data_IF_927129572824
#
_entry.id   IF_927129572824
#
_cell.length_a   1.000
_cell.length_b   1.000
_cell.length_c   1.000
_cell.angle_alpha   90.00
_cell.angle_beta   90.00
_cell.angle_gamma   90.00
#
_symmetry.space_group_name_H-M   'P 1'
#
loop_
_entity.id
_entity.type
_entity.pdbx_description
1 polymer ?
#
# COMPACT_ATOMS: atom_id res chain seq x y z
N UNK A 1 -13.06 22.26 -20.64
CA UNK A 1 -12.13 20.97 -20.74
C UNK A 1 -12.57 21.05 -19.92
N UNK A 2 -12.93 19.66 -19.08
CA UNK A 2 -13.00 19.12 -18.07
C UNK A 2 -11.85 18.23 -17.28
N UNK A 3 -10.73 17.91 -16.51
CA UNK A 3 -10.25 16.63 -16.77
C UNK A 3 -10.65 15.87 -15.89
N UNK A 4 -10.19 14.40 -16.07
CA UNK A 4 -10.69 13.54 -14.83
C UNK A 4 -10.25 13.78 -13.32
N UNK A 5 -9.05 14.20 -13.43
CA UNK A 5 -8.28 14.66 -11.92
C UNK A 5 -7.13 15.90 -12.22
N UNK A 6 -7.07 17.01 -11.11
CA UNK A 6 -6.13 17.72 -11.22
C UNK A 6 -4.97 17.87 -9.84
N UNK A 7 -4.24 18.10 -9.65
CA UNK A 7 -3.95 18.27 -8.64
C UNK A 7 -3.83 19.92 -7.19
N UNK A 8 -4.34 19.81 -6.59
CA UNK A 8 -4.47 21.42 -5.84
C UNK A 8 -3.21 21.57 -5.00
N UNK A 9 -2.82 23.01 -5.47
CA UNK A 9 -1.35 23.33 -4.78
C UNK A 9 -1.59 24.92 -5.02
N UNK A 10 -1.17 25.06 -3.59
CA UNK A 10 -1.44 26.50 -3.01
C UNK A 10 -0.07 27.35 -2.55
N UNK A 11 -0.34 28.39 -1.97
CA UNK A 11 0.72 29.45 -1.72
C UNK A 11 1.68 28.46 -0.51
N UNK A 12 1.37 28.00 0.77
CA UNK A 12 1.72 26.70 1.67
C UNK A 12 3.01 26.01 0.53
N UNK A 13 2.09 25.20 -0.01
CA UNK A 13 2.76 24.10 -0.53
C UNK A 13 4.27 24.32 -1.51
N UNK A 14 4.07 25.79 -1.89
CA UNK A 14 5.33 26.66 -2.75
C UNK A 14 5.97 27.41 -1.88
N UNK A 15 5.84 27.48 -0.46
CA UNK A 15 6.42 27.92 0.83
C UNK A 15 7.32 26.89 1.30
N UNK A 16 6.08 25.42 1.42
CA UNK A 16 7.19 24.48 1.78
C UNK A 16 8.62 24.15 1.05
N UNK A 17 8.38 23.87 -0.27
CA UNK A 17 9.39 23.57 -1.62
C UNK A 17 10.84 24.67 -1.26
N UNK A 18 10.20 25.68 -1.06
CA UNK A 18 10.85 26.82 -1.01
C UNK A 18 12.05 26.83 -0.03
N UNK A 19 11.11 26.69 1.14
CA UNK A 19 12.01 26.12 2.80
C UNK A 19 12.77 25.53 2.55
N UNK A 20 12.26 24.56 2.22
CA UNK A 20 13.20 22.73 1.57
C UNK A 20 14.85 23.08 1.09
N UNK A 21 14.80 24.24 -0.35
CA UNK A 21 15.26 24.22 -1.19
C UNK A 21 16.28 25.88 -0.75
N UNK A 22 16.22 26.24 0.21
CA UNK A 22 17.20 27.09 1.07
C UNK A 22 17.80 26.48 2.32
N UNK A 23 17.78 25.41 2.64
CA UNK A 23 18.06 24.41 3.44
C UNK A 23 18.88 23.82 2.98
N UNK A 24 20.01 23.43 4.11
CA UNK A 24 21.11 22.31 4.29
C UNK A 24 20.94 21.29 3.73
N UNK A 25 19.40 20.86 3.65
CA UNK A 25 18.89 19.16 3.16
C UNK A 25 18.04 19.25 2.02
N UNK A 26 18.53 18.91 0.69
CA UNK A 26 17.76 18.76 -0.51
C UNK A 26 17.28 17.68 -0.55
N UNK A 27 17.50 16.43 0.07
CA UNK A 27 16.99 14.76 -0.16
C UNK A 27 16.71 14.53 1.11
N UNK A 28 16.78 13.05 2.07
CA UNK A 28 16.61 12.64 3.11
C UNK A 28 17.15 13.38 4.42
N UNK A 29 16.14 14.33 5.07
CA UNK A 29 16.57 15.28 6.09
C UNK A 29 15.32 15.86 6.70
N UNK A 30 15.29 16.38 7.98
CA UNK A 30 14.49 16.80 8.77
C UNK A 30 13.06 16.83 8.60
N UNK A 31 12.58 17.58 7.23
CA UNK A 31 11.35 17.09 6.79
C UNK A 31 10.62 15.63 6.26
N UNK A 32 11.55 14.91 6.53
CA UNK A 32 10.88 13.53 6.22
C UNK A 32 11.09 12.78 7.60
N UNK A 33 11.50 13.17 8.55
CA UNK A 33 11.17 13.00 10.24
C UNK A 33 10.11 13.62 10.21
N UNK A 34 9.81 14.85 10.21
CA UNK A 34 8.60 16.07 10.30
C UNK A 34 7.39 14.93 9.66
N UNK A 35 7.64 15.00 8.57
CA UNK A 35 6.73 14.57 7.62
C UNK A 35 6.08 12.57 8.09
N UNK A 36 7.15 12.12 8.27
CA UNK A 36 6.89 10.73 9.28
C UNK A 36 5.87 10.22 10.44
N UNK A 37 6.61 11.65 11.41
CA UNK A 37 5.65 12.01 12.54
C UNK A 37 4.37 12.28 12.38
N UNK A 38 3.97 13.07 11.31
CA UNK A 38 2.81 13.84 11.38
C UNK A 38 1.97 12.91 10.90
N UNK A 39 2.24 11.88 9.68
CA UNK A 39 1.31 10.90 9.22
C UNK A 39 1.21 9.81 10.16
N UNK A 40 2.02 9.19 11.25
CA UNK A 40 1.74 8.34 12.61
C UNK A 40 0.90 8.65 12.91
N UNK A 41 0.75 9.77 13.41
CA UNK A 41 0.09 10.47 14.19
C UNK A 41 -1.70 10.52 13.96
N UNK A 42 -1.11 11.36 12.41
CA UNK A 42 -2.38 11.32 11.96
C UNK A 42 -3.46 9.75 11.85
N UNK A 43 -2.88 8.78 11.22
CA UNK A 43 -3.48 7.31 10.99
C UNK A 43 -3.44 6.31 12.18
N UNK A 44 -2.77 7.09 13.80
CA UNK A 44 -2.48 6.14 14.67
C UNK A 44 -1.63 4.85 14.38
N UNK A 45 -0.92 5.56 13.86
CA UNK A 45 0.19 4.11 13.67
C UNK A 45 1.32 4.93 14.77
N UNK A 46 2.17 3.76 15.56
CA UNK A 46 3.47 3.82 16.35
C UNK A 46 4.39 4.54 15.12
N UNK A 47 4.74 3.97 14.12
CA UNK A 47 5.54 4.26 13.10
C UNK A 47 5.23 4.79 11.50
N UNK A 48 5.91 5.55 11.23
CA UNK A 48 5.21 5.52 9.14
C UNK A 48 6.92 5.99 8.89
N UNK A 49 6.75 5.18 7.79
CA UNK A 49 8.39 5.13 6.38
C UNK A 49 8.11 5.88 5.66
N UNK A 50 8.70 7.48 5.11
CA UNK A 50 8.35 7.43 3.63
C UNK A 50 9.49 7.38 3.00
N UNK A 51 8.44 6.79 1.75
CA UNK A 51 9.26 6.30 0.31
C UNK A 51 8.68 7.02 -0.67
N UNK A 52 9.46 6.96 -2.20
CA UNK A 52 9.10 8.00 -3.09
C UNK A 52 7.97 7.20 -4.03
N UNK A 53 7.09 6.34 -3.53
CA UNK A 53 6.00 5.97 -4.32
C UNK A 53 5.56 4.84 -3.52
N UNK A 54 3.78 4.78 -3.79
CA UNK A 54 3.20 3.10 -3.31
C UNK A 54 3.64 2.07 -3.32
N UNK A 55 4.43 1.77 -4.86
CA UNK A 55 5.08 0.68 -5.12
C UNK A 55 6.25 0.69 -3.79
N UNK A 56 7.58 1.32 -4.35
CA UNK A 56 8.56 1.27 -3.18
C UNK A 56 7.80 0.68 -1.86
N UNK A 57 6.97 1.36 -1.55
CA UNK A 57 6.22 1.05 -0.13
C UNK A 57 5.81 -0.34 -0.12
N UNK A 58 4.92 -0.62 -0.88
CA UNK A 58 4.62 -2.16 -0.70
C UNK A 58 5.73 -2.84 -1.61
N UNK A 59 6.56 -2.72 -1.87
CA UNK A 59 8.26 -3.37 -2.43
C UNK A 59 8.64 -3.78 -1.07
N UNK A 60 8.99 -2.84 -0.12
CA UNK A 60 9.36 -2.53 0.86
C UNK A 60 8.87 -3.12 2.20
N UNK A 61 7.45 -3.61 2.11
CA UNK A 61 6.97 -3.96 3.00
C UNK A 61 6.86 -5.60 2.66
N UNK A 62 6.87 -5.92 1.52
CA UNK A 62 7.05 -7.34 0.86
C UNK A 62 8.73 -7.89 1.50
N UNK A 63 9.80 -6.94 1.61
CA UNK A 63 10.65 -7.40 2.09
C UNK A 63 11.12 -7.66 3.65
N UNK A 64 10.65 -6.69 4.27
CA UNK A 64 10.00 -6.58 5.14
C UNK A 64 9.65 -7.62 6.52
N UNK A 65 8.73 -8.66 5.50
CA UNK A 65 7.42 -9.81 5.51
C UNK A 65 8.76 -10.67 5.31
N UNK A 66 9.52 -11.01 4.73
CA UNK A 66 10.61 -11.56 4.75
C UNK A 66 10.10 -12.34 3.28
N UNK A 67 9.00 -11.89 2.29
CA UNK A 67 8.43 -12.49 1.24
C UNK A 67 9.23 -12.74 0.06
N UNK A 68 9.83 -14.07 -0.53
CA UNK A 68 10.47 -14.54 -1.30
C UNK A 68 10.15 -16.07 -2.38
N UNK A 69 11.00 -16.30 -3.10
CA UNK A 69 10.93 -17.81 -3.82
C UNK A 69 9.85 -18.65 -3.30
N UNK A 70 9.31 -18.78 -3.52
CA UNK A 70 8.30 -20.14 -2.87
C UNK A 70 7.00 -19.65 -2.15
N UNK A 71 6.83 -18.89 -1.97
CA UNK A 71 5.64 -18.08 -1.02
C UNK A 71 5.04 -18.07 -1.65
N UNK A 72 3.35 -17.80 -1.64
CA UNK A 72 2.31 -17.02 -2.28
C UNK A 72 2.08 -16.03 -1.64
N UNK A 73 1.36 -15.28 -1.98
CA UNK A 73 0.77 -13.72 -1.58
C UNK A 73 -0.76 -13.63 -2.23
N UNK A 74 -1.75 -13.29 -1.37
CA UNK A 74 -2.88 -13.49 -2.60
C UNK A 74 -3.54 -11.95 -2.58
N UNK A 75 -3.71 -11.68 -3.24
CA UNK A 75 -4.02 -10.20 -3.95
C UNK A 75 -5.37 -10.27 -4.94
N UNK A 76 -6.05 -9.11 -4.29
CA UNK A 76 -7.20 -8.67 -5.60
C UNK A 76 -6.96 -8.89 -7.56
N UNK A 77 -7.56 -9.51 -8.08
CA UNK A 77 -7.77 -9.73 -9.36
C UNK A 77 -7.97 -8.02 -9.91
N UNK A 78 -8.98 -7.46 -9.24
CA UNK A 78 -9.38 -6.00 -9.86
C UNK A 78 -8.40 -4.57 -8.80
N UNK A 79 -7.09 -4.56 -8.98
CA UNK A 79 -6.64 -3.58 -9.01
C UNK A 79 -5.75 -3.05 -10.00
N UNK A 80 -4.64 -1.82 -9.13
CA UNK A 80 -3.57 -1.30 -9.83
C UNK A 80 -2.67 -2.92 -9.81
N UNK A 81 -1.58 -2.70 -11.24
CA UNK A 81 -0.47 -3.74 -10.93
C UNK A 81 0.37 -3.84 -9.94
N UNK A 82 1.39 -2.74 -9.63
CA UNK A 82 1.59 -2.56 -8.60
C UNK A 82 1.01 -3.67 -7.51
N UNK A 83 0.25 -3.53 -6.95
CA UNK A 83 0.04 -4.89 -5.98
C UNK A 83 0.76 -6.50 -5.93
N UNK A 84 0.10 -6.55 -7.29
CA UNK A 84 1.03 -7.76 -8.04
C UNK A 84 2.67 -7.81 -8.10
N UNK A 85 2.66 -6.33 -8.54
CA UNK A 85 4.04 -6.28 -9.06
C UNK A 85 5.39 -6.79 -7.77
N UNK A 86 4.65 -5.94 -6.48
CA UNK A 86 5.82 -5.60 -5.55
C UNK A 86 5.65 -7.37 -5.23
N UNK A 87 5.20 -8.42 -5.57
CA UNK A 87 5.19 -10.12 -4.96
C UNK A 87 6.01 -10.54 -5.73
N UNK A 88 5.70 -10.51 -7.12
CA UNK A 88 6.65 -10.71 -8.32
C UNK A 88 8.19 -10.21 -8.01
N UNK A 89 8.52 -8.72 -8.00
CA UNK A 89 10.01 -8.28 -6.98
C UNK A 89 10.54 -8.93 -6.68
N UNK A 90 9.85 -9.86 -5.20
CA UNK A 90 10.73 -10.30 -4.39
C UNK A 90 10.59 -12.05 -4.81
N UNK A 91 10.22 -12.40 -6.10
CA UNK A 91 10.33 -13.51 -6.43
C UNK A 91 9.19 -14.47 -6.14
N UNK A 92 8.50 -13.77 -4.89
CA UNK A 92 7.43 -14.75 -4.80
C UNK A 92 6.24 -14.69 -6.15
N UNK A 93 5.11 -15.44 -5.51
CA UNK A 93 3.68 -16.21 -6.70
C UNK A 93 2.58 -14.72 -6.42
N UNK A 94 2.15 -14.24 -7.08
CA UNK A 94 1.01 -13.73 -6.67
C UNK A 94 0.08 -14.82 -7.03
N UNK A 95 -1.07 -15.03 -6.26
CA UNK A 95 -2.14 -15.71 -6.30
C UNK A 95 -4.05 -14.39 -6.26
N UNK A 96 -4.26 -14.34 -7.33
CA UNK A 96 -5.33 -13.73 -7.50
C UNK A 96 -7.11 -14.29 -6.97
N UNK A 97 -7.68 -13.39 -6.20
CA UNK A 97 -8.38 -13.30 -5.75
C UNK A 97 -9.61 -12.66 -5.92
N UNK A 98 -10.84 -13.03 -6.50
CA UNK A 98 -11.90 -12.23 -7.01
C UNK A 98 -12.44 -11.45 -6.00
N UNK A 99 -13.05 -10.62 -6.99
CA UNK A 99 -13.89 -9.30 -5.64
C UNK A 99 -15.43 -9.15 -6.00
N UNK A 100 -15.92 -8.82 -5.07
CA UNK A 100 -17.57 -8.80 -5.08
C UNK A 100 -17.50 -7.81 -5.58
N UNK A 101 -18.99 -8.12 -7.01
CA UNK A 101 -19.13 -7.34 -7.95
C UNK A 101 -19.89 -5.98 -7.65
N UNK A 102 -20.49 -5.81 -6.56
CA UNK A 102 -21.19 -4.59 -5.70
C UNK A 102 -20.12 -3.88 -5.21
N UNK A 103 -19.50 -3.96 -4.59
CA UNK A 103 -18.30 -3.06 -4.23
C UNK A 103 -16.76 -3.14 -4.92
N UNK A 104 -16.56 -3.56 -5.69
CA UNK A 104 -14.94 -4.27 -6.07
C UNK A 104 -14.01 -4.42 -5.26
N UNK A 105 -14.11 -4.76 -3.83
CA UNK A 105 -13.27 -5.12 -2.60
C UNK A 105 -13.31 -6.93 -2.97
N UNK A 106 -11.74 -7.13 -2.31
CA UNK A 106 -11.34 -8.42 -2.76
C UNK A 106 -12.66 -9.08 -1.42
N UNK A 107 -13.04 -10.28 -2.19
CA UNK A 107 -14.07 -11.39 -0.92
C UNK A 107 -13.25 -12.20 -0.40
N UNK A 108 -13.48 -12.08 1.07
CA UNK A 108 -13.19 -12.88 2.02
C UNK A 108 -13.37 -14.37 1.80
N UNK A 109 -13.97 -15.00 1.30
CA UNK A 109 -14.45 -16.25 0.58
C UNK A 109 -13.61 -16.61 -0.19
N UNK A 110 -13.08 -15.56 -1.15
CA UNK A 110 -12.34 -15.96 -2.31
C UNK A 110 -10.75 -16.21 -2.29
N UNK A 111 -10.55 -14.99 -1.38
CA UNK A 111 -9.17 -15.29 -0.38
C UNK A 111 -8.81 -16.37 0.51
N UNK A 112 -10.00 -16.94 1.32
CA UNK A 112 -10.11 -18.51 2.16
C UNK A 112 -10.07 -19.10 1.18
N UNK A 113 -10.26 -19.60 0.06
CA UNK A 113 -10.37 -20.43 -1.32
C UNK A 113 -9.36 -20.57 -1.83
N UNK A 114 -8.89 -20.17 -1.54
CA UNK A 114 -7.03 -19.65 -2.44
C UNK A 114 -6.14 -19.63 -1.14
N UNK A 115 -6.04 -20.28 -0.02
CA UNK A 115 -5.01 -20.45 1.05
C UNK A 115 -4.67 -21.65 0.85
N UNK A 116 -3.52 -21.48 0.69
CA UNK A 116 -2.56 -22.76 0.57
C UNK A 116 -1.16 -23.02 2.03
N UNK A 117 -0.14 -23.84 2.13
CA UNK A 117 0.59 -24.06 3.44
C UNK A 117 1.43 -23.23 2.70
N UNK A 118 1.81 -22.55 1.51
CA UNK A 118 2.92 -21.65 0.88
C UNK A 118 2.13 -19.95 0.84
N UNK A 119 0.85 -19.88 1.44
CA UNK A 119 0.23 -18.31 1.54
C UNK A 119 0.90 -17.83 2.51
N UNK A 120 1.73 -17.03 2.59
CA UNK A 120 2.31 -16.15 3.82
C UNK A 120 1.66 -14.54 3.98
N UNK A 121 1.10 -13.89 2.81
CA UNK A 121 -0.01 -12.79 3.15
C UNK A 121 -0.80 -12.28 2.32
N UNK A 122 -1.60 -11.57 2.47
CA UNK A 122 -3.10 -10.85 1.47
C UNK A 122 -2.67 -10.06 1.94
N UNK A 123 -3.20 -9.29 0.34
CA UNK A 123 -3.01 -7.60 0.10
C UNK A 123 -4.04 -6.86 -0.21
N UNK A 124 -5.02 -5.90 0.57
CA UNK A 124 -6.12 -6.25 0.01
C UNK A 124 -6.08 -4.51 -0.35
N UNK A 125 -7.17 -3.91 -0.84
CA UNK A 125 -7.08 -2.83 -1.63
C UNK A 125 -8.62 -2.02 -1.55
N UNK A 126 -8.50 -0.67 -0.82
CA UNK A 126 -9.50 -0.14 -0.59
C UNK A 126 -9.65 0.66 -1.70
N UNK A 127 -10.68 -0.27 -2.60
CA UNK A 127 -11.15 0.11 -3.70
C UNK A 127 -11.57 1.72 -4.32
N UNK A 128 -11.45 2.23 -4.85
CA UNK A 128 -11.73 4.08 -4.67
C UNK A 128 -11.97 4.77 -3.04
N UNK A 129 -11.24 4.29 -2.24
CA UNK A 129 -11.17 4.67 -1.36
C UNK A 129 -12.09 4.30 -0.40
N UNK A 130 -13.03 3.06 -0.41
CA UNK A 130 -13.87 2.67 0.19
C UNK A 130 -12.86 1.19 0.86
N UNK A 131 -13.20 1.52 2.33
CA UNK A 131 -12.44 0.34 3.22
C UNK A 131 -13.19 -1.13 3.03
N UNK A 132 -11.95 -1.93 2.94
CA UNK A 132 -12.15 -3.16 2.99
C UNK A 132 -13.05 -3.91 4.02
N UNK A 133 -13.86 -5.24 3.84
CA UNK A 133 -13.90 -5.15 5.27
C UNK A 133 -12.82 -6.65 5.92
N UNK A 134 -12.28 -5.73 6.91
CA UNK A 134 -11.03 -6.09 7.51
C UNK A 134 -10.86 -6.55 8.38
N UNK A 135 -12.27 -6.81 9.18
CA UNK A 135 -12.75 -7.90 10.25
C UNK A 135 -12.49 -9.21 9.72
N UNK A 136 -13.34 -9.53 8.47
CA UNK A 136 -13.67 -10.90 7.95
C UNK A 136 -12.38 -11.28 7.16
N UNK A 137 -11.41 -10.15 6.71
CA UNK A 137 -10.16 -10.53 6.39
C UNK A 137 -9.36 -10.95 7.42
N UNK A 138 -9.13 -10.00 8.04
CA UNK A 138 -8.54 -10.58 9.42
C UNK A 138 -8.67 -12.01 10.40
N UNK A 139 -10.24 -12.46 10.54
CA UNK A 139 -10.89 -13.71 10.72
C UNK A 139 -10.29 -14.81 9.66
N UNK A 140 -10.05 -14.14 8.08
CA UNK A 140 -9.46 -15.45 7.60
C UNK A 140 -7.78 -16.09 7.89
N UNK A 141 -7.17 -14.38 8.01
CA UNK A 141 -5.62 -14.68 7.87
C UNK A 141 -5.57 -15.29 9.84
N UNK A 142 -6.02 -15.07 10.57
CA UNK A 142 -5.95 -15.69 11.99
C UNK A 142 -6.54 -17.03 12.54
N UNK A 143 -6.06 -17.72 11.12
CA UNK A 143 -6.85 -19.11 11.18
C UNK A 143 -5.39 -20.00 11.28
#
# INVERSE_FOLDING_TARGET
MIPYGRQTIDDDDVAAVVETLRSDWLTTGPKVAEFERAVAEYVGAEHAVAVNSGTAALHAMMAALRIGPGDEVIVPALTFAATANCVAYQGATPVFADVNSSTLLVSPQSVTDRITERTRAVVAVDYAGQPCDYAALQAVCDR
#
